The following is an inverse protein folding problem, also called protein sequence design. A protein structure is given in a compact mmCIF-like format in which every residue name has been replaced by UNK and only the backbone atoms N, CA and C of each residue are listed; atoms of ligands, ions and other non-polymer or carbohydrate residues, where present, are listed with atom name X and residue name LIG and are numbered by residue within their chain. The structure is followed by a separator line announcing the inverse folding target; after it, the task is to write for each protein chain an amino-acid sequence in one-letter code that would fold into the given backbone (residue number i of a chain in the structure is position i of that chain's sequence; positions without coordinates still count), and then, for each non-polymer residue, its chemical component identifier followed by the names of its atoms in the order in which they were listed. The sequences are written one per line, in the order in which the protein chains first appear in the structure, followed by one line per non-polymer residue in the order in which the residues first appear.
data_IF_695849923027
#
_entry.id   IF_695849923027
#
_cell.length_a   1.000
_cell.length_b   1.000
_cell.length_c   1.000
_cell.angle_alpha   90.00
_cell.angle_beta   90.00
_cell.angle_gamma   90.00
#
_symmetry.space_group_name_H-M   'P 1'
#
loop_
_entity.id
_entity.type
_entity.pdbx_description
1 polymer ?
#
# COMPACT_ATOMS: atom_id res chain seq x y z
N UNK A 1 16.89 22.97 -26.08
CA UNK A 1 17.49 22.18 -25.65
C UNK A 1 16.61 21.09 -25.11
N UNK A 2 15.74 20.24 -25.56
CA UNK A 2 14.91 19.44 -24.52
C UNK A 2 15.86 18.91 -23.30
N UNK A 3 15.67 19.02 -22.18
CA UNK A 3 16.87 18.55 -21.27
C UNK A 3 16.44 16.95 -21.08
N UNK A 4 17.41 16.31 -20.70
CA UNK A 4 17.49 14.71 -20.67
C UNK A 4 17.08 13.97 -19.15
N UNK A 5 16.10 12.89 -18.70
CA UNK A 5 16.19 12.70 -17.14
C UNK A 5 17.28 12.59 -16.89
N UNK A 6 17.60 12.72 -15.77
CA UNK A 6 18.88 11.66 -14.86
C UNK A 6 18.91 10.90 -14.99
N UNK A 7 20.02 9.98 -14.81
CA UNK A 7 20.37 8.15 -15.35
C UNK A 7 20.20 8.39 -13.47
N UNK A 8 18.96 7.94 -12.62
CA UNK A 8 19.31 7.78 -11.29
C UNK A 8 18.68 6.47 -11.12
N UNK A 9 19.75 5.47 -10.39
CA UNK A 9 19.53 3.82 -10.26
C UNK A 9 18.40 3.70 -9.97
N UNK A 10 17.78 2.62 -10.39
CA UNK A 10 16.59 2.61 -9.85
C UNK A 10 15.01 2.95 -10.00
N UNK A 11 15.28 4.73 -10.64
CA UNK A 11 14.25 4.91 -11.32
C UNK A 11 13.92 5.47 -12.82
N UNK A 12 12.78 5.03 -13.60
CA UNK A 12 12.52 4.94 -14.96
C UNK A 12 11.96 6.53 -14.94
N UNK A 13 12.31 7.34 -16.02
CA UNK A 13 11.75 8.22 -15.89
C UNK A 13 11.27 8.15 -17.37
N UNK A 14 9.86 7.78 -16.81
CA UNK A 14 8.89 6.85 -18.04
C UNK A 14 7.21 7.85 -17.44
N UNK A 15 6.78 7.77 -18.54
CA UNK A 15 4.86 8.46 -17.66
C UNK A 15 4.59 6.36 -17.59
N UNK A 16 3.82 6.57 -16.49
CA UNK A 16 3.35 5.37 -16.16
C UNK A 16 4.81 4.76 -14.89
N UNK A 17 5.93 5.07 -14.83
CA UNK A 17 7.09 4.43 -14.25
C UNK A 17 6.22 4.25 -12.58
N UNK A 18 6.86 3.42 -12.27
CA UNK A 18 6.74 3.37 -10.30
C UNK A 18 7.86 4.15 -9.83
N UNK A 19 7.35 4.82 -8.89
CA UNK A 19 8.79 5.13 -7.77
C UNK A 19 7.76 5.28 -6.37
N UNK A 20 8.30 5.52 -5.30
CA UNK A 20 8.27 6.25 -4.25
C UNK A 20 8.20 7.74 -3.91
N UNK A 21 7.38 8.81 -3.67
CA UNK A 21 7.44 10.01 -3.67
C UNK A 21 7.36 10.67 -2.10
N UNK A 22 8.35 11.18 -1.55
CA UNK A 22 7.62 11.80 -0.04
C UNK A 22 6.50 13.20 0.28
N UNK A 23 5.64 12.89 1.11
CA UNK A 23 4.73 13.87 1.02
C UNK A 23 5.39 14.67 2.31
N UNK A 24 3.88 15.90 2.05
CA UNK A 24 4.77 16.94 3.03
C UNK A 24 4.82 16.73 4.90
N UNK A 25 4.02 15.40 5.25
CA UNK A 25 3.94 15.01 6.62
C UNK A 25 5.45 14.13 6.21
N UNK A 26 6.69 14.09 5.83
CA UNK A 26 7.69 13.20 5.47
C UNK A 26 7.70 11.67 5.39
N UNK A 27 6.32 11.27 5.01
CA UNK A 27 6.43 9.79 4.51
C UNK A 27 6.32 9.36 2.92
N UNK A 28 6.90 8.58 2.92
CA UNK A 28 7.36 7.70 1.67
C UNK A 28 5.98 6.97 1.02
N UNK A 29 5.46 7.12 0.29
CA UNK A 29 4.59 6.66 -0.24
C UNK A 29 4.67 5.76 -1.80
N UNK A 30 4.18 5.06 -2.34
CA UNK A 30 4.22 4.62 -3.81
C UNK A 30 3.24 5.42 -4.81
N UNK A 31 4.09 5.93 -6.15
CA UNK A 31 3.73 6.74 -6.76
C UNK A 31 3.89 6.22 -8.30
N UNK A 32 3.27 6.75 -9.54
CA UNK A 32 3.49 6.90 -10.54
C UNK A 32 4.20 7.82 -11.25
N UNK A 33 4.81 8.18 -12.21
CA UNK A 33 4.96 9.78 -13.25
C UNK A 33 3.82 9.95 -13.83
N UNK A 34 2.90 10.51 -13.79
CA UNK A 34 1.93 10.65 -14.60
C UNK A 34 2.15 11.74 -15.39
N UNK A 35 2.93 12.42 -15.70
CA UNK A 35 4.03 13.87 -16.56
C UNK A 35 5.04 13.79 -16.55
N UNK A 36 5.68 13.68 -17.76
CA UNK A 36 7.08 14.51 -17.62
C UNK A 36 7.47 15.88 -18.17
N UNK A 37 7.53 16.79 -17.61
CA UNK A 37 8.08 18.23 -17.77
C UNK A 37 9.67 18.39 -18.22
N UNK A 38 9.79 18.30 -19.81
CA UNK A 38 11.20 18.36 -20.02
C UNK A 38 11.94 19.63 -19.74
N UNK A 39 10.88 20.33 -20.00
CA UNK A 39 11.60 22.23 -20.43
C UNK A 39 12.20 22.83 -18.42
N UNK A 40 10.96 22.41 -17.75
CA UNK A 40 10.99 22.70 -16.60
C UNK A 40 11.81 21.69 -15.54
N UNK A 41 12.37 20.40 -15.89
CA UNK A 41 13.17 19.29 -15.21
C UNK A 41 11.82 18.92 -14.51
N UNK A 42 10.97 18.79 -14.83
CA UNK A 42 9.74 17.94 -13.49
C UNK A 42 9.22 17.14 -13.87
N UNK A 43 8.41 16.12 -13.23
CA UNK A 43 8.05 14.99 -13.03
C UNK A 43 6.31 15.45 -12.18
N UNK A 44 5.28 15.19 -12.76
CA UNK A 44 3.85 15.49 -12.26
C UNK A 44 4.06 13.62 -11.39
N UNK A 45 3.88 13.58 -10.29
CA UNK A 45 3.42 12.26 -8.91
C UNK A 45 2.07 12.27 -9.17
N UNK A 46 1.93 11.24 -9.36
CA UNK A 46 0.45 10.38 -9.09
C UNK A 46 0.16 9.25 -8.09
N UNK A 47 0.28 9.93 -6.41
CA UNK A 47 0.10 8.73 -5.04
C UNK A 47 -0.64 7.53 -5.60
N UNK A 48 -0.17 6.60 -5.24
CA UNK A 48 -1.19 5.50 -5.83
C UNK A 48 -2.40 5.68 -5.06
N UNK A 49 -3.38 5.52 -5.72
CA UNK A 49 -5.14 5.51 -4.75
C UNK A 49 -5.16 6.49 -3.66
N UNK A 50 -4.62 7.52 -4.50
CA UNK A 50 -4.91 8.56 -3.59
C UNK A 50 -5.60 9.67 -4.87
N UNK A 51 -6.48 10.96 -4.47
CA UNK A 51 -7.45 11.47 -5.58
C UNK A 51 -6.33 12.30 -6.16
N UNK A 52 -6.44 12.49 -7.75
CA UNK A 52 -5.49 13.51 -8.21
C UNK A 52 -5.53 15.01 -8.29
N UNK A 53 -6.22 15.13 -7.31
CA UNK A 53 -5.64 16.43 -6.90
C UNK A 53 -4.94 16.75 -5.66
N UNK A 54 -4.51 15.23 -4.81
CA UNK A 54 -3.01 15.59 -4.28
C UNK A 54 -2.05 15.08 -5.37
N UNK A 55 -1.51 15.02 -6.47
CA UNK A 55 -0.93 15.37 -7.40
C UNK A 55 0.02 16.39 -7.65
N UNK A 56 1.61 16.01 -7.45
CA UNK A 56 2.57 17.10 -6.97
C UNK A 56 3.65 17.35 -8.02
N UNK A 57 4.08 18.27 -8.59
CA UNK A 57 5.28 18.46 -9.55
C UNK A 57 6.66 18.51 -8.52
N UNK A 58 7.68 17.42 -8.97
CA UNK A 58 8.53 17.39 -8.32
C UNK A 58 9.58 17.70 -9.46
N UNK A 59 10.64 18.50 -9.03
CA UNK A 59 12.14 18.07 -9.87
C UNK A 59 12.65 17.03 -9.55
N UNK A 60 12.93 16.14 -11.13
CA UNK A 60 12.90 14.88 -11.23
C UNK A 60 14.63 14.51 -10.68
N UNK A 61 14.93 15.18 -9.90
CA UNK A 61 16.42 15.25 -9.33
C UNK A 61 15.92 15.47 -7.80
N UNK A 62 14.91 15.65 -7.63
CA UNK A 62 14.25 15.63 -6.24
C UNK A 62 14.72 14.32 -5.49
N UNK A 63 15.36 14.51 -4.09
CA UNK A 63 15.97 13.98 -3.34
C UNK A 63 14.47 12.66 -2.70
N UNK A 64 13.29 13.92 -2.72
CA UNK A 64 11.96 12.85 -2.71
C UNK A 64 10.84 11.92 -3.42
N UNK A 65 12.05 11.93 -4.50
CA UNK A 65 11.74 10.56 -5.38
C UNK A 65 12.77 9.17 -4.90
N UNK A 66 12.43 8.53 -4.78
CA UNK A 66 13.12 7.71 -5.04
C UNK A 66 12.83 6.00 -5.41
N UNK A 67 13.64 4.99 -5.74
CA UNK A 67 12.81 4.21 -6.40
C UNK A 67 11.89 3.16 -5.19
N UNK A 68 10.77 2.60 -6.01
CA UNK A 68 10.09 1.54 -5.22
C UNK A 68 11.16 0.82 -4.83
N UNK A 69 11.12 0.72 -3.34
CA UNK A 69 11.83 -0.53 -2.89
C UNK A 69 10.90 -1.73 -3.12
N UNK A 70 12.21 -2.15 -3.54
CA UNK A 70 11.82 -3.74 -3.92
C UNK A 70 11.98 -4.47 -2.71
N UNK A 71 11.00 -4.75 -1.72
CA UNK A 71 11.22 -5.64 -1.13
C UNK A 71 11.43 -6.98 -2.22
N UNK A 72 12.72 -7.57 -2.15
CA UNK A 72 13.16 -8.65 -2.31
C UNK A 72 12.62 -9.62 -1.28
N UNK A 73 11.25 -9.34 -0.94
CA UNK A 73 10.31 -10.79 -0.72
C UNK A 73 10.80 -11.55 -1.90
N UNK A 74 11.89 -11.94 -1.80
CA UNK A 74 12.30 -13.54 -2.47
C UNK A 74 11.09 -13.98 -2.73
N UNK A 75 10.35 -14.51 -3.90
CA UNK A 75 9.85 -15.14 -4.72
C UNK A 75 10.21 -16.90 -4.24
N UNK A 76 11.61 -16.79 -3.50
CA UNK A 76 12.53 -18.23 -3.03
C UNK A 76 12.03 -17.78 -1.48
N UNK A 77 10.92 -17.92 -0.76
CA UNK A 77 10.77 -18.30 0.33
C UNK A 77 9.29 -18.84 0.29
N UNK A 78 8.78 -19.70 -0.23
CA UNK A 78 7.48 -20.97 -0.08
C UNK A 78 7.81 -21.32 1.16
N UNK A 79 7.60 -20.56 2.47
CA UNK A 79 7.39 -21.12 3.85
C UNK A 79 6.02 -21.00 3.23
N UNK A 80 4.73 -21.81 2.61
CA UNK A 80 4.13 -22.95 3.10
C UNK A 80 5.01 -23.29 4.06
N UNK A 81 4.89 -22.59 5.57
CA UNK A 81 4.44 -22.93 6.97
C UNK A 81 4.17 -21.71 7.58
N UNK A 82 3.26 -21.29 8.46
CA UNK A 82 2.70 -22.37 9.49
C UNK A 82 1.67 -21.56 10.37
N UNK A 83 0.33 -22.21 9.99
CA UNK A 83 -0.93 -22.09 11.45
C UNK A 83 -0.39 -20.49 12.25
N UNK A 84 -0.96 -19.72 11.63
CA UNK A 84 -1.92 -18.81 12.43
C UNK A 84 -2.86 -19.54 12.79
N UNK A 85 -2.91 -20.38 13.73
CA UNK A 85 -4.36 -20.85 14.39
C UNK A 85 -5.74 -19.96 13.83
N UNK A 86 -6.37 -20.05 12.89
CA UNK A 86 -7.60 -19.58 12.60
C UNK A 86 -8.25 -18.72 13.25
N UNK A 87 -8.78 -17.68 12.84
CA UNK A 87 -9.17 -16.70 13.30
C UNK A 87 -10.64 -17.35 14.08
N UNK A 88 -10.81 -17.11 15.78
CA UNK A 88 -11.67 -17.76 16.15
C UNK A 88 -13.28 -16.93 15.98
N UNK A 89 -14.68 -17.42 16.22
CA UNK A 89 -15.81 -16.45 16.28
C UNK A 89 -15.86 -15.71 17.41
N UNK A 90 -16.03 -14.25 17.11
CA UNK A 90 -16.10 -13.10 18.07
C UNK A 90 -14.76 -12.95 18.02
N UNK A 91 -13.78 -13.26 17.68
CA UNK A 91 -12.25 -12.35 17.42
C UNK A 91 -12.19 -10.89 16.77
N UNK A 92 -11.50 -10.33 17.27
CA UNK A 92 -10.83 -8.80 16.70
C UNK A 92 -10.06 -8.94 15.55
N UNK A 93 -10.70 -8.49 14.82
CA UNK A 93 -9.46 -9.03 13.29
C UNK A 93 -9.65 -7.36 12.36
N UNK A 94 -8.17 -7.29 11.29
CA UNK A 94 -8.13 -6.19 10.97
C UNK A 94 -8.92 -6.70 9.22
N UNK A 95 -9.75 -6.66 8.89
CA UNK A 95 -10.17 -7.27 7.18
C UNK A 95 -10.15 -6.15 5.85
N UNK A 96 -9.58 -6.60 5.06
CA UNK A 96 -9.43 -5.94 3.65
C UNK A 96 -11.18 -5.39 3.34
N UNK A 97 -11.38 -4.03 3.13
CA UNK A 97 -12.49 -3.95 2.25
C UNK A 97 -12.10 -3.59 0.70
N UNK A 98 -12.97 -3.21 -0.42
CA UNK A 98 -12.53 -3.12 -1.32
C UNK A 98 -12.32 -1.93 -1.91
N UNK A 99 -11.59 -1.50 -0.89
CA UNK A 99 -10.44 -0.02 -1.36
C UNK A 99 -8.68 -0.91 -1.14
N UNK A 100 -8.85 -2.16 -0.99
CA UNK A 100 -7.81 -2.86 -0.44
C UNK A 100 -7.11 -2.35 1.18
N UNK A 101 -7.78 -1.81 1.90
CA UNK A 101 -7.59 -1.01 3.19
C UNK A 101 -7.92 -2.24 4.33
N UNK A 102 -7.45 -2.36 5.32
CA UNK A 102 -7.27 -3.11 6.58
C UNK A 102 -8.36 -2.13 7.71
N UNK A 103 -9.81 -2.43 7.76
CA UNK A 103 -10.26 -1.84 8.64
C UNK A 103 -10.17 -3.07 10.10
N UNK A 104 -11.03 -2.19 11.32
CA UNK A 104 -11.34 -2.92 12.45
C UNK A 104 -12.52 -3.79 11.83
N UNK A 105 -12.88 -5.68 12.52
CA UNK A 105 -13.43 -6.08 12.03
C UNK A 105 -13.90 -7.20 13.34
N UNK A 106 -15.09 -7.70 13.44
CA UNK A 106 -15.19 -8.70 14.28
C UNK A 106 -15.56 -10.18 13.20
N UNK A 107 -14.76 -11.11 13.94
CA UNK A 107 -15.36 -12.88 12.96
C UNK A 107 -16.42 -13.21 13.53
N UNK A 108 -17.23 -13.15 12.67
CA UNK A 108 -19.24 -13.56 13.07
C UNK A 108 -18.90 -15.41 12.75
N UNK A 109 -18.61 -15.75 11.78
CA UNK A 109 -18.31 -17.22 10.70
C UNK A 109 -16.81 -17.40 10.50
N UNK A 110 -16.47 -18.46 10.71
CA UNK A 110 -15.58 -19.47 10.27
C UNK A 110 -16.08 -20.65 9.35
N UNK A 111 -15.76 -19.95 7.68
CA UNK A 111 -16.52 -20.86 6.93
C UNK A 111 -15.25 -21.98 6.75
N UNK A 112 -15.77 -23.26 5.95
CA UNK A 112 -15.61 -24.43 5.23
C UNK A 112 -14.24 -24.18 4.43
N UNK A 113 -14.49 -23.07 3.77
CA UNK A 113 -13.52 -22.62 2.50
C UNK A 113 -12.38 -22.13 2.89
N UNK A 114 -11.83 -21.68 3.74
CA UNK A 114 -11.13 -21.22 4.97
C UNK A 114 -11.26 -19.66 4.88
N UNK A 115 -12.56 -18.93 4.75
CA UNK A 115 -12.77 -17.85 4.50
C UNK A 115 -13.84 -17.44 5.91
N UNK A 116 -13.87 -16.15 5.70
CA UNK A 116 -14.45 -15.76 7.47
C UNK A 116 -15.77 -15.01 7.14
N UNK A 117 -16.57 -14.88 7.53
CA UNK A 117 -17.54 -14.08 7.79
C UNK A 117 -16.94 -13.00 8.89
N UNK A 118 -17.20 -11.13 8.17
CA UNK A 118 -16.87 -10.17 9.37
C UNK A 118 -17.83 -9.41 9.82
N UNK A 119 -17.78 -8.94 10.79
CA UNK A 119 -18.61 -7.14 10.67
C UNK A 119 -17.32 -6.30 11.01
N UNK A 120 -17.71 -5.34 10.07
CA UNK A 120 -16.85 -3.92 10.30
C UNK A 120 -17.65 -3.26 11.07
N UNK A 121 -16.64 -2.28 11.79
CA UNK A 121 -17.35 -1.52 13.15
C UNK A 121 -18.16 -0.26 12.37
N UNK A 122 -18.56 0.06 10.98
CA UNK A 122 -19.80 0.40 10.54
C UNK A 122 -21.36 0.08 10.64
N UNK A 123 -20.79 -1.52 10.88
CA UNK A 123 -21.71 -2.50 10.78
C UNK A 123 -21.90 -3.52 9.72
N UNK A 124 -20.96 -2.95 8.28
CA UNK A 124 -21.36 -4.19 6.84
C UNK A 124 -20.66 -5.25 7.78
N UNK A 125 -21.76 -6.05 6.89
CA UNK A 125 -21.16 -7.67 7.01
C UNK A 125 -20.38 -8.40 5.91
N UNK A 126 -19.25 -9.28 5.66
CA UNK A 126 -19.08 -9.50 4.76
C UNK A 126 -17.72 -11.06 4.76
N UNK A 127 -18.28 -11.54 3.74
CA UNK A 127 -17.03 -12.68 3.07
C UNK A 127 -15.78 -12.60 2.98
N UNK A 128 -14.73 -12.87 3.70
CA UNK A 128 -13.27 -12.68 2.67
C UNK A 128 -11.99 -13.55 3.35
N UNK A 129 -11.53 -13.78 2.48
CA UNK A 129 -10.48 -15.15 2.44
C UNK A 129 -9.37 -15.16 3.67
N UNK A 130 -8.87 -16.08 4.15
CA UNK A 130 -8.06 -15.48 5.27
C UNK A 130 -7.09 -14.74 5.10
N UNK A 131 -6.48 -14.93 3.56
CA UNK A 131 -5.36 -14.02 3.07
C UNK A 131 -5.57 -12.52 3.33
N UNK A 132 -7.12 -12.11 3.48
CA UNK A 132 -7.35 -11.02 3.70
C UNK A 132 -8.05 -10.47 4.72
N UNK A 133 -7.58 -11.38 6.04
CA UNK A 133 -7.49 -10.94 7.40
C UNK A 133 -6.22 -11.25 8.57
N UNK A 134 -5.77 -9.77 9.27
CA UNK A 134 -5.21 -10.43 9.95
C UNK A 134 -5.32 -9.80 11.07
N UNK A 135 -4.55 -10.29 12.39
CA UNK A 135 -4.48 -9.90 13.73
C UNK A 135 -4.64 -8.28 13.88
N UNK A 136 -5.66 -8.17 14.89
CA UNK A 136 -5.63 -6.64 15.82
C UNK A 136 -4.43 -6.53 16.45
N UNK A 137 -3.59 -6.92 16.70
CA UNK A 137 -1.97 -6.77 17.51
C UNK A 137 -1.74 -5.41 17.77
N UNK A 138 -1.30 -4.79 18.52
CA UNK A 138 -0.68 -3.25 18.17
C UNK A 138 0.37 -3.42 17.87
N UNK A 139 1.29 -4.55 17.43
CA UNK A 139 2.31 -4.49 16.98
C UNK A 139 1.94 -4.31 15.20
N UNK A 140 0.78 -4.82 14.81
CA UNK A 140 0.40 -5.37 13.22
C UNK A 140 -0.23 -4.01 13.24
N UNK A 141 -0.75 -3.24 14.09
CA UNK A 141 -1.41 -2.12 13.96
C UNK A 141 0.00 -0.84 13.74
N UNK A 142 1.39 -1.01 13.85
CA UNK A 142 1.96 0.12 13.80
C UNK A 142 3.07 -0.64 12.12
N UNK A 143 3.03 -1.34 12.16
CA UNK A 143 3.29 -2.31 10.80
C UNK A 143 2.48 -1.61 9.80
N UNK A 144 1.45 -1.90 10.11
CA UNK A 144 0.12 -1.40 8.82
C UNK A 144 0.35 -0.06 8.99
N UNK A 145 0.29 1.06 9.90
CA UNK A 145 0.71 2.27 9.96
C UNK A 145 1.95 3.03 9.25
N UNK A 146 2.80 1.87 9.44
CA UNK A 146 4.15 2.30 8.74
C UNK A 146 4.13 1.81 6.60
N UNK A 147 3.16 1.16 6.53
CA UNK A 147 2.96 0.55 5.12
C UNK A 147 1.93 1.17 4.24
N UNK A 148 0.74 1.73 4.89
CA UNK A 148 -0.66 1.73 4.97
C UNK A 148 -1.47 2.60 5.40
N UNK A 149 -1.32 4.16 5.10
CA UNK A 149 -2.44 5.04 5.84
C UNK A 149 -3.95 4.27 5.76
N UNK A 150 -3.70 3.88 7.13
CA UNK A 150 -5.36 4.19 7.62
C UNK A 150 -5.91 5.19 8.55
N UNK A 151 -6.56 6.25 6.87
CA UNK A 151 -7.31 7.47 7.43
C UNK A 151 -8.60 7.36 8.31
N UNK A 152 -8.30 8.12 9.31
CA UNK A 152 -9.57 8.41 9.83
C UNK A 152 -10.52 9.46 8.98
#
# INVERSE_FOLDING_TARGET
ISKMPPNRRGIKFEVGAALEARDSLKNWYTANIEKIDYENEKVLIHYRQWSHRYDEWFDWASPYLRPVERVQLRREGRQEDSFIPGFHVNEKVLASWSDCRFYPAKVLAVNKDASYTVKFYDGVVQTVKGIHVKPSTKEVYFRIRSTYKVIF
#
